data_IF_295851266092
#
_entry.id   IF_295851266092
#
_cell.length_a   1.000
_cell.length_b   1.000
_cell.length_c   1.000
_cell.angle_alpha   90.00
_cell.angle_beta   90.00
_cell.angle_gamma   90.00
#
_symmetry.space_group_name_H-M   'P 1'
#
loop_
_entity.id
_entity.type
_entity.pdbx_description
1 polymer ?
#
# COMPACT_ATOMS: atom_id res chain seq x y z
N UNK A 1 63.76 54.49 36.01
CA UNK A 1 64.51 53.34 36.23
C UNK A 1 63.39 52.17 35.85
N UNK A 2 64.74 50.98 35.54
CA UNK A 2 64.30 50.07 34.54
C UNK A 2 63.75 48.95 35.81
N UNK A 3 62.81 47.70 35.17
CA UNK A 3 62.47 46.93 36.10
C UNK A 3 61.99 46.15 35.01
N UNK A 4 62.01 44.77 33.77
CA UNK A 4 62.22 43.63 33.58
C UNK A 4 61.06 42.74 33.67
N UNK A 5 60.77 42.29 32.79
CA UNK A 5 59.83 40.93 32.12
C UNK A 5 60.61 39.68 32.10
N UNK A 6 59.83 38.29 33.31
CA UNK A 6 60.05 37.45 31.37
C UNK A 6 58.82 36.16 31.39
N UNK A 7 58.57 36.21 29.78
CA UNK A 7 58.81 34.94 29.39
C UNK A 7 57.96 33.95 30.04
N UNK A 8 56.59 33.40 29.33
CA UNK A 8 55.80 32.36 29.54
C UNK A 8 56.81 31.44 28.63
N UNK A 9 56.80 29.96 29.25
CA UNK A 9 56.60 28.69 27.91
C UNK A 9 55.43 28.07 27.34
N UNK A 10 55.39 27.61 26.37
CA UNK A 10 53.91 26.76 26.18
C UNK A 10 53.98 25.48 26.79
N UNK A 11 52.68 25.40 26.55
CA UNK A 11 52.41 23.72 26.95
C UNK A 11 51.54 23.32 26.07
N UNK A 12 52.10 21.95 25.95
CA UNK A 12 51.02 21.30 24.89
C UNK A 12 50.04 20.34 25.17
N UNK A 13 48.91 20.16 25.19
CA UNK A 13 48.22 19.02 25.33
C UNK A 13 47.62 18.03 24.20
N UNK A 14 47.74 17.33 23.97
CA UNK A 14 46.90 16.48 23.08
C UNK A 14 45.77 16.09 23.15
N UNK A 15 44.50 15.64 21.96
CA UNK A 15 43.18 15.31 22.02
C UNK A 15 43.47 13.58 22.43
N UNK A 16 42.55 13.49 23.95
CA UNK A 16 42.86 12.07 24.56
C UNK A 16 40.96 11.46 23.27
N UNK A 17 41.45 11.03 22.46
CA UNK A 17 40.26 10.05 21.33
C UNK A 17 39.91 8.56 22.59
N UNK A 18 38.54 8.27 22.63
CA UNK A 18 38.62 6.84 23.80
C UNK A 18 37.57 6.18 22.11
N UNK A 19 38.44 5.41 21.72
CA UNK A 19 37.95 4.40 20.83
C UNK A 19 36.74 3.40 21.66
N UNK A 20 35.23 3.42 21.23
CA UNK A 20 34.58 2.47 21.78
C UNK A 20 34.38 1.28 20.59
N UNK A 21 35.02 -0.05 21.20
CA UNK A 21 34.77 -1.34 19.98
C UNK A 21 33.82 -1.16 20.34
N UNK A 22 32.06 -1.09 19.41
CA UNK A 22 31.01 -2.05 19.53
C UNK A 22 31.28 -3.47 18.82
N UNK A 23 30.89 -4.38 19.83
CA UNK A 23 31.40 -5.72 19.58
C UNK A 23 29.56 -6.22 18.58
N UNK A 24 29.88 -6.62 17.41
CA UNK A 24 28.52 -6.81 16.29
C UNK A 24 28.27 -8.05 16.88
N UNK A 25 26.97 -8.78 17.64
CA UNK A 25 26.10 -9.41 17.58
C UNK A 25 25.63 -9.86 16.68
N UNK A 26 25.82 -10.56 15.97
CA UNK A 26 25.36 -11.26 14.74
C UNK A 26 24.49 -12.07 15.20
N UNK A 27 23.02 -11.65 15.35
CA UNK A 27 21.70 -12.92 15.47
C UNK A 27 21.66 -13.25 14.16
N UNK A 28 21.20 -14.35 14.04
CA UNK A 28 20.78 -14.82 12.61
C UNK A 28 19.42 -14.22 12.63
N UNK A 29 18.90 -14.29 11.87
CA UNK A 29 17.30 -13.73 11.18
C UNK A 29 16.63 -15.21 11.39
N UNK A 30 15.89 -14.98 12.25
CA UNK A 30 14.79 -16.24 12.29
C UNK A 30 13.78 -15.75 11.16
N UNK A 31 13.83 -16.87 9.88
CA UNK A 31 12.93 -16.83 8.63
C UNK A 31 11.38 -16.58 9.27
N UNK A 32 11.24 -15.24 8.90
CA UNK A 32 9.77 -14.95 8.94
C UNK A 32 8.70 -15.97 9.26
N UNK A 33 8.01 -16.05 10.57
CA UNK A 33 6.78 -17.16 10.19
C UNK A 33 5.63 -16.48 9.37
N UNK A 34 5.24 -17.26 8.48
CA UNK A 34 3.23 -16.56 7.64
C UNK A 34 2.82 -15.95 8.68
N UNK A 35 2.34 -14.78 7.98
CA UNK A 35 1.59 -13.99 8.65
C UNK A 35 0.33 -13.70 8.19
N UNK A 36 -1.12 -13.48 9.21
CA UNK A 36 -1.81 -13.12 8.30
C UNK A 36 -2.18 -11.19 8.45
N UNK A 37 -2.22 -11.08 7.40
CA UNK A 37 -2.68 -9.34 7.18
C UNK A 37 -3.93 -8.91 6.89
N UNK A 38 -4.90 -8.54 7.98
CA UNK A 38 -6.26 -7.99 7.91
C UNK A 38 -6.29 -6.62 7.01
N UNK A 39 -7.18 -6.56 6.28
CA UNK A 39 -7.72 -5.66 5.31
C UNK A 39 -9.41 -5.63 5.84
N UNK A 40 -9.99 -4.80 5.93
CA UNK A 40 -11.51 -4.37 5.86
C UNK A 40 -12.07 -3.57 4.89
N UNK A 41 -13.33 -4.26 4.71
CA UNK A 41 -13.54 -4.00 3.36
C UNK A 41 -15.21 -3.26 3.49
N UNK A 42 -15.54 -1.82 3.26
CA UNK A 42 -16.62 -1.16 3.83
C UNK A 42 -17.26 -1.45 2.69
N UNK A 43 -18.44 -1.53 2.77
CA UNK A 43 -20.35 -1.88 1.59
C UNK A 43 -20.90 -1.16 1.96
N UNK A 44 -21.15 0.06 2.56
CA UNK A 44 -22.06 1.36 2.69
C UNK A 44 -22.40 1.49 1.37
N UNK A 45 -21.48 2.41 0.23
CA UNK A 45 -22.24 2.95 -0.55
C UNK A 45 -21.77 2.23 -1.76
N UNK A 46 -20.15 2.16 -1.30
CA UNK A 46 -19.70 1.41 -2.37
C UNK A 46 -18.34 0.58 -1.81
N UNK A 47 -17.82 -0.39 -2.11
CA UNK A 47 -16.34 -1.03 -1.70
C UNK A 47 -15.08 -0.12 -1.64
N UNK A 48 -14.69 0.05 0.01
CA UNK A 48 -14.11 0.95 0.27
C UNK A 48 -13.09 -0.28 0.45
N UNK A 49 -11.44 0.05 0.33
CA UNK A 49 -10.59 -0.99 1.37
C UNK A 49 -9.80 -0.12 2.21
N UNK A 50 -9.72 -0.75 3.48
CA UNK A 50 -8.60 0.28 4.35
C UNK A 50 -8.15 -1.44 5.42
N UNK A 51 -6.42 -0.59 5.08
CA UNK A 51 -5.32 0.07 4.29
C UNK A 51 -5.81 -0.18 3.02
N UNK A 52 -5.63 0.52 2.16
CA UNK A 52 -5.81 0.34 0.58
C UNK A 52 -4.45 -0.03 0.28
N UNK A 53 -3.29 -0.14 0.96
CA UNK A 53 -2.06 -0.79 0.94
C UNK A 53 -1.26 -1.47 1.58
N UNK A 54 -0.37 -2.68 1.02
CA UNK A 54 -0.01 -3.56 2.43
C UNK A 54 1.39 -3.89 1.25
N UNK A 55 2.49 -3.62 2.32
CA UNK A 55 3.34 -4.80 1.96
C UNK A 55 4.09 -5.91 3.08
N UNK A 56 4.33 -6.82 2.10
CA UNK A 56 4.09 -8.39 2.84
C UNK A 56 4.79 -8.92 2.19
N UNK A 57 5.38 -10.39 2.76
CA UNK A 57 6.36 -11.36 2.61
C UNK A 57 5.60 -12.70 1.91
N UNK A 58 6.64 -13.11 1.33
CA UNK A 58 6.23 -14.41 0.57
C UNK A 58 5.87 -15.61 1.48
N UNK A 59 4.51 -16.38 1.40
CA UNK A 59 4.07 -17.17 2.81
C UNK A 59 2.83 -16.25 3.72
N UNK A 60 2.78 -15.21 3.56
CA UNK A 60 1.75 -14.34 4.06
C UNK A 60 0.98 -14.70 3.66
N UNK A 61 -0.13 -14.10 4.47
CA UNK A 61 -1.84 -14.26 4.12
C UNK A 61 -2.53 -12.97 4.13
N UNK A 62 -3.14 -12.55 3.03
CA UNK A 62 -3.67 -11.29 3.42
C UNK A 62 -5.49 -11.76 3.12
N UNK A 63 -5.93 -11.09 4.14
CA UNK A 63 -7.28 -11.38 4.43
C UNK A 63 -8.48 -10.27 4.60
N UNK A 64 -9.26 -10.17 3.50
CA UNK A 64 -10.08 -9.28 3.14
C UNK A 64 -11.52 -9.65 3.70
N UNK A 65 -11.69 -9.15 4.68
CA UNK A 65 -13.28 -9.10 5.45
C UNK A 65 -14.09 -7.65 5.62
N UNK A 66 -15.37 -8.01 5.05
CA UNK A 66 -16.27 -6.90 5.33
C UNK A 66 -16.39 -6.49 6.99
N UNK A 67 -16.39 -5.12 7.44
CA UNK A 67 -17.18 -4.87 8.05
C UNK A 67 -18.67 -4.35 8.37
N UNK A 68 -19.18 -4.41 7.61
CA UNK A 68 -20.78 -4.46 6.82
C UNK A 68 -21.35 -5.30 6.03
N UNK A 69 -21.46 -6.37 7.26
CA UNK A 69 -21.94 -7.55 6.85
C UNK A 69 -23.49 -7.62 6.38
N UNK A 70 -24.29 -6.83 6.72
CA UNK A 70 -25.83 -6.66 6.03
C UNK A 70 -26.07 -6.08 4.68
N UNK A 71 -24.92 -5.37 4.40
CA UNK A 71 -24.96 -4.49 3.09
C UNK A 71 -24.54 -5.94 1.75
N UNK A 72 -24.09 -7.04 2.20
CA UNK A 72 -23.77 -7.87 1.04
C UNK A 72 -22.33 -8.51 1.37
N UNK A 73 -21.83 -9.07 0.05
CA UNK A 73 -20.66 -9.47 0.04
C UNK A 73 -20.06 -8.96 -1.11
N UNK A 74 -18.76 -9.43 -1.50
CA UNK A 74 -17.85 -8.49 -2.76
C UNK A 74 -16.88 -9.73 -3.27
N UNK A 75 -16.39 -8.91 -4.39
CA UNK A 75 -15.45 -9.83 -4.95
C UNK A 75 -14.46 -8.70 -4.97
N UNK A 76 -13.07 -8.76 -5.19
CA UNK A 76 -11.83 -8.67 -5.88
C UNK A 76 -11.26 -8.77 -7.02
N UNK A 77 -10.77 -8.06 -7.69
CA UNK A 77 -10.50 -8.31 -9.41
C UNK A 77 -8.96 -7.51 -9.28
N UNK A 78 -8.53 -8.78 -10.04
CA UNK A 78 -6.65 -8.19 -10.35
C UNK A 78 -6.98 -7.16 -11.58
N UNK A 79 -5.73 -5.92 -11.43
CA UNK A 79 -5.76 -5.33 -12.70
C UNK A 79 -4.65 -5.00 -12.79
N UNK A 80 -4.21 -3.89 -13.66
CA UNK A 80 -2.96 -3.95 -13.85
C UNK A 80 -2.79 -2.01 -13.38
N UNK A 81 -1.19 -2.11 -13.39
CA UNK A 81 -0.64 -0.70 -12.93
C UNK A 81 -1.40 0.72 -13.98
N UNK A 82 -1.62 0.19 -15.32
CA UNK A 82 -2.18 0.95 -16.08
C UNK A 82 -3.15 1.16 -16.86
N UNK A 83 -3.84 -0.10 -16.06
CA UNK A 83 -5.20 -0.19 -16.50
C UNK A 83 -6.30 -0.92 -15.16
N UNK A 84 -6.19 -0.07 -14.44
CA UNK A 84 -6.43 -0.25 -13.06
C UNK A 84 -8.26 -0.56 -13.24
N UNK A 85 -9.33 0.10 -13.70
CA UNK A 85 -10.79 0.16 -14.26
C UNK A 85 -10.96 -1.30 -14.73
N UNK A 86 -10.51 -2.17 -15.26
CA UNK A 86 -10.13 -3.25 -16.13
C UNK A 86 -10.28 -4.18 -15.43
N UNK A 87 -11.02 -5.22 -15.34
CA UNK A 87 -10.98 -6.59 -14.07
C UNK A 87 -10.72 -7.57 -15.12
N UNK A 88 -9.71 -8.14 -14.34
CA UNK A 88 -8.89 -9.47 -15.20
C UNK A 88 -9.34 -10.80 -14.53
N UNK A 89 -8.89 -10.97 -13.52
CA UNK A 89 -9.09 -12.28 -12.41
C UNK A 89 -10.19 -12.02 -11.40
N UNK A 90 -11.35 -12.73 -11.41
CA UNK A 90 -11.74 -12.49 -10.25
C UNK A 90 -11.56 -13.35 -8.71
N UNK A 91 -11.68 -12.78 -7.60
CA UNK A 91 -11.44 -14.02 -6.42
C UNK A 91 -12.43 -13.40 -5.62
N UNK A 92 -12.77 -14.56 -4.98
CA UNK A 92 -13.84 -14.81 -4.19
C UNK A 92 -15.09 -15.45 -4.81
N UNK A 93 -16.21 -15.52 -4.19
CA UNK A 93 -17.56 -16.12 -4.55
C UNK A 93 -18.53 -14.90 -4.10
N UNK A 94 -19.75 -15.46 -4.63
CA UNK A 94 -21.12 -14.33 -3.92
C UNK A 94 -21.67 -14.93 -2.53
N UNK A 95 -21.21 -15.65 -1.86
CA UNK A 95 -21.48 -16.31 -1.24
C UNK A 95 -20.81 -15.55 0.10
N UNK A 96 -19.28 -15.17 -0.02
CA UNK A 96 -18.40 -15.15 1.16
C UNK A 96 -18.05 -13.55 1.31
N UNK A 97 -18.24 -13.40 2.62
CA UNK A 97 -17.96 -12.18 3.05
C UNK A 97 -16.34 -12.01 3.71
N UNK A 98 -15.71 -12.80 3.14
CA UNK A 98 -13.86 -12.46 3.09
C UNK A 98 -13.27 -13.57 2.30
N UNK A 99 -12.40 -12.87 1.34
CA UNK A 99 -11.69 -13.15 0.42
C UNK A 99 -9.60 -13.60 1.06
N UNK A 100 -9.59 -14.65 0.95
CA UNK A 100 -8.07 -14.50 1.27
C UNK A 100 -6.84 -14.67 -0.06
N UNK A 101 -5.72 -13.81 0.35
CA UNK A 101 -5.05 -13.88 -0.89
C UNK A 101 -3.71 -14.72 -0.14
N UNK A 102 -3.01 -15.86 -0.84
CA UNK A 102 -2.00 -16.27 -0.35
C UNK A 102 -0.78 -15.57 -1.10
N UNK A 103 0.19 -14.82 -0.28
CA UNK A 103 1.55 -14.06 -1.17
C UNK A 103 2.31 -15.06 -1.50
N UNK A 104 2.63 -15.38 -3.03
CA UNK A 104 3.69 -16.46 -3.28
C UNK A 104 5.12 -15.77 -3.63
N UNK A 105 4.88 -14.63 -4.34
CA UNK A 105 5.72 -13.95 -4.64
C UNK A 105 5.71 -12.24 -4.18
N UNK A 106 6.58 -11.16 -4.13
CA UNK A 106 6.98 -9.54 -3.81
C UNK A 106 6.84 -8.87 -4.79
N UNK A 107 6.38 -9.47 -5.83
CA UNK A 107 5.49 -8.31 -7.23
C UNK A 107 4.22 -7.74 -6.64
N UNK A 108 4.59 -6.45 -7.60
CA UNK A 108 3.12 -5.32 -7.03
C UNK A 108 2.09 -6.53 -7.53
N UNK A 109 1.08 -6.29 -6.94
CA UNK A 109 -0.62 -6.52 -7.54
C UNK A 109 -1.36 -5.59 -7.00
N UNK A 110 -2.24 -5.75 -8.31
CA UNK A 110 -3.38 -4.47 -8.09
C UNK A 110 -4.60 -5.17 -8.06
N UNK A 111 -5.72 -4.06 -7.33
CA UNK A 111 -6.69 -4.80 -7.38
C UNK A 111 -7.90 -3.78 -6.98
N UNK A 112 -9.28 -4.29 -8.02
CA UNK A 112 -10.65 -3.44 -7.57
C UNK A 112 -11.62 -4.16 -7.08
N UNK A 113 -12.17 -3.55 -5.61
CA UNK A 113 -13.01 -3.92 -5.38
C UNK A 113 -14.41 -4.05 -5.96
N UNK A 114 -15.16 -4.71 -5.93
CA UNK A 114 -16.65 -4.52 -6.43
C UNK A 114 -18.17 -5.16 -5.26
N UNK A 115 -19.20 -4.90 -5.08
CA UNK A 115 -20.10 -5.33 -4.46
C UNK A 115 -20.83 -6.48 -5.10
N UNK A 116 -20.97 -7.73 -4.78
CA UNK A 116 -21.41 -8.42 -5.80
C UNK A 116 -22.98 -7.96 -6.31
N UNK A 117 -23.27 -8.11 -7.47
CA UNK A 117 -24.66 -8.12 -8.06
C UNK A 117 -24.40 -6.63 -8.36
N UNK A 118 -23.23 -5.74 -7.96
CA UNK A 118 -23.39 -4.47 -8.69
C UNK A 118 -22.70 -4.06 -9.76
N UNK A 119 -22.88 -3.30 -10.12
CA UNK A 119 -22.01 -2.53 -11.79
C UNK A 119 -20.54 -2.51 -10.72
N UNK A 120 -19.29 -2.44 -11.93
CA UNK A 120 -17.98 -2.58 -11.49
C UNK A 120 -18.18 -0.86 -11.26
N UNK A 121 -17.36 -0.28 -10.15
CA UNK A 121 -17.26 1.41 -10.30
C UNK A 121 -15.95 1.51 -9.91
N UNK A 122 -15.27 2.12 -10.56
CA UNK A 122 -13.79 2.49 -10.77
C UNK A 122 -14.07 3.85 -9.83
N UNK A 123 -13.07 4.00 -8.83
CA UNK A 123 -13.18 4.67 -8.14
C UNK A 123 -12.32 4.99 -6.48
N UNK A 124 -11.45 5.96 -6.35
CA UNK A 124 -10.31 5.52 -5.87
C UNK A 124 -10.06 4.32 -4.20
N UNK A 125 -11.41 4.71 -3.92
CA UNK A 125 -11.68 3.77 -1.97
C UNK A 125 -11.48 2.32 -2.83
N UNK A 126 -12.32 2.06 -4.14
CA UNK A 126 -12.31 0.56 -4.14
C UNK A 126 -11.03 0.06 -4.77
N UNK A 127 -9.97 1.06 -4.93
CA UNK A 127 -8.47 -0.01 -5.50
C UNK A 127 -7.71 -0.45 -3.88
N UNK A 128 -6.80 -1.56 -4.05
CA UNK A 128 -5.84 -2.09 -3.24
C UNK A 128 -4.91 -2.47 -3.81
N UNK A 129 -3.63 -1.92 -3.07
CA UNK A 129 -2.55 -2.65 -3.75
C UNK A 129 -1.57 -3.59 -2.98
N UNK A 130 -1.07 -4.62 -3.13
CA UNK A 130 -0.07 -5.54 -2.76
C UNK A 130 1.44 -5.43 -3.03
N UNK A 131 2.21 -5.13 -2.25
CA UNK A 131 3.74 -5.02 -2.29
C UNK A 131 4.01 -3.92 -3.54
N UNK A 132 3.33 -2.56 -3.33
CA UNK A 132 3.33 -1.59 -4.28
C UNK A 132 4.80 -1.11 -4.70
N UNK A 133 5.42 -0.73 -3.15
CA UNK A 133 6.91 -0.12 -3.21
C UNK A 133 6.82 0.89 -3.96
N UNK A 134 7.70 1.66 -4.85
CA UNK A 134 7.98 2.85 -5.25
C UNK A 134 6.85 3.17 -5.68
N UNK A 135 5.52 2.20 -6.28
CA UNK A 135 4.71 2.15 -8.02
C UNK A 135 3.22 3.02 -7.14
N UNK A 136 2.82 2.49 -6.07
CA UNK A 136 2.19 2.84 -4.89
C UNK A 136 1.57 4.66 -6.18
N UNK A 137 2.69 5.54 -5.56
CA UNK A 137 2.27 7.06 -6.50
C UNK A 137 1.79 6.76 -7.61
N UNK A 138 2.01 6.03 -8.56
CA UNK A 138 1.72 6.10 -10.17
C UNK A 138 0.41 4.95 -10.25
N UNK A 139 0.08 4.19 -9.80
CA UNK A 139 -0.77 3.63 -9.64
C UNK A 139 -2.06 4.50 -8.92
N UNK A 140 -1.82 5.06 -8.06
CA UNK A 140 -2.86 6.00 -7.53
C UNK A 140 -3.36 7.08 -8.48
N UNK A 141 -2.37 7.70 -8.84
CA UNK A 141 -2.49 8.73 -10.52
C UNK A 141 -3.06 8.19 -11.45
N UNK A 142 -2.96 6.86 -11.84
CA UNK A 142 -3.47 6.26 -13.26
C UNK A 142 -4.86 6.19 -12.47
N UNK A 143 -5.58 5.52 -10.96
CA UNK A 143 -6.83 5.64 -11.01
C UNK A 143 -7.55 6.63 -11.22
N UNK A 144 -6.83 7.56 -10.65
CA UNK A 144 -7.53 9.19 -10.52
C UNK A 144 -7.61 9.45 -12.08
N UNK A 145 -6.64 9.28 -13.12
CA UNK A 145 -7.07 9.75 -14.30
C UNK A 145 -7.93 8.81 -15.01
N UNK A 146 -8.19 7.68 -14.35
CA UNK A 146 -9.35 6.57 -15.36
C UNK A 146 -10.81 7.11 -14.90
N UNK A 147 -10.62 7.46 -13.71
CA UNK A 147 -11.95 7.93 -13.32
C UNK A 147 -12.35 9.18 -13.91
N UNK A 148 -11.75 10.24 -14.43
CA UNK A 148 -11.51 11.60 -15.01
C UNK A 148 -12.04 11.21 -16.62
N UNK A 149 -11.68 10.53 -17.27
CA UNK A 149 -11.88 9.89 -18.83
C UNK A 149 -13.28 9.41 -18.49
N UNK A 150 -13.64 8.09 -17.60
CA UNK A 150 -15.00 7.76 -17.83
C UNK A 150 -16.18 9.48 -17.69
N UNK A 151 -15.71 10.39 -16.48
CA UNK A 151 -16.84 11.03 -16.75
C UNK A 151 -16.71 12.14 -17.47
N UNK A 152 -15.46 12.32 -18.04
CA UNK A 152 -15.61 13.31 -19.81
C UNK A 152 -16.69 12.39 -21.06
N UNK A 153 -16.94 11.47 -20.97
CA UNK A 153 -17.36 10.53 -21.91
C UNK A 153 -18.98 10.40 -21.48
N UNK A 154 -19.22 10.48 -20.50
CA UNK A 154 -20.33 10.22 -20.02
C UNK A 154 -21.45 11.86 -20.26
N UNK A 155 -20.73 12.64 -20.74
CA UNK A 155 -21.73 13.92 -21.00
C UNK A 155 -21.77 14.23 -22.29
N UNK A 156 -23.34 13.69 -22.58
CA UNK A 156 -23.76 13.83 -23.92
C UNK A 156 -24.31 13.06 -25.13
N UNK A 157 -26.02 12.60 -24.95
CA UNK A 157 -26.51 12.43 -26.08
C UNK A 157 -27.61 11.77 -25.53
N UNK A 158 -28.71 12.95 -25.95
CA UNK A 158 -30.09 13.93 -25.41
C UNK A 158 -30.81 13.17 -26.82
N UNK A 159 -31.69 11.87 -26.82
CA UNK A 159 -32.40 11.87 -27.63
C UNK A 159 -33.33 12.94 -28.12
N UNK A 160 -33.39 13.35 -29.67
CA UNK A 160 -34.17 14.86 -30.23
C UNK A 160 -35.34 14.13 -29.97
N UNK A 161 -36.37 14.41 -29.82
CA UNK A 161 -37.99 13.67 -30.35
C UNK A 161 -38.09 14.49 -31.14
N UNK A 162 -38.61 13.26 -32.36
CA UNK A 162 -39.20 13.12 -33.39
C UNK A 162 -40.47 14.11 -33.63
#
# INVERSE_FOLDING_TARGET
>A
MISLSPSTPPSSSLPLGITSASSLSTCSPTAPRPSTQMVSVGLREAVEFSPQSLDVSVGDTVWFYTVDAPYGSFAIYNTTLNEPCIPLVRFGDDAHRHVLIRVNDTAPMWFLGSRNQELLHCYPPAHFALNPGSQWSEYHETIQHSVFLTTITTTVVYPQPT
#
